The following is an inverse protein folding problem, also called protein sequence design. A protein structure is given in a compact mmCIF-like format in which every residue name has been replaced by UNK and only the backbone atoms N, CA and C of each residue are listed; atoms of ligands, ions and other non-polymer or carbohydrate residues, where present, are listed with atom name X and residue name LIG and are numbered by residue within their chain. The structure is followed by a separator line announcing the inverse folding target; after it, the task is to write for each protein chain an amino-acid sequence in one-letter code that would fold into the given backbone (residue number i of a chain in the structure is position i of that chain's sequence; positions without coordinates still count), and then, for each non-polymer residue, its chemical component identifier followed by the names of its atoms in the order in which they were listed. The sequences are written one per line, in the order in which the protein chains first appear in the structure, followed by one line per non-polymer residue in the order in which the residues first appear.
data_IF_652161948237
#
_entry.id   IF_652161948237
#
_cell.length_a   1.000
_cell.length_b   1.000
_cell.length_c   1.000
_cell.angle_alpha   90.00
_cell.angle_beta   90.00
_cell.angle_gamma   90.00
#
_symmetry.space_group_name_H-M   'P 1'
#
loop_
_entity.id
_entity.type
_entity.pdbx_description
1 polymer ?
#
# COMPACT_ATOMS: atom_id res chain seq x y z
N UNK A 1 -12.05 -0.89 38.56
CA UNK A 1 -12.76 -0.56 36.76
C UNK A 1 -14.16 -0.69 37.24
N UNK A 2 -14.77 0.85 36.61
CA UNK A 2 -16.08 1.55 36.98
C UNK A 2 -17.33 0.62 36.69
N UNK A 3 -18.43 0.34 36.94
CA UNK A 3 -19.13 -0.73 36.51
C UNK A 3 -20.20 -0.51 35.67
N UNK A 4 -19.59 1.12 35.33
CA UNK A 4 -20.54 1.31 33.64
C UNK A 4 -19.55 0.69 32.76
N UNK A 5 -18.26 0.58 32.64
CA UNK A 5 -17.21 0.00 31.97
C UNK A 5 -17.41 -1.62 31.81
N UNK A 6 -17.77 -2.06 33.06
CA UNK A 6 -17.94 -3.81 33.32
C UNK A 6 -19.35 -4.04 31.82
N UNK A 7 -20.39 -3.03 32.28
CA UNK A 7 -21.95 -3.02 31.68
C UNK A 7 -21.99 -2.91 30.24
N UNK A 8 -20.77 -1.83 29.94
CA UNK A 8 -20.80 -1.65 28.54
C UNK A 8 -19.83 -2.56 27.48
N UNK A 9 -18.66 -3.23 28.83
CA UNK A 9 -18.10 -4.39 28.08
C UNK A 9 -18.85 -5.26 27.58
N UNK A 10 -19.75 -5.84 28.55
CA UNK A 10 -20.83 -7.01 28.53
C UNK A 10 -22.25 -6.62 27.64
N UNK A 11 -22.22 -5.53 27.29
CA UNK A 11 -23.16 -5.54 26.25
C UNK A 11 -22.49 -5.57 24.90
N UNK A 12 -21.42 -4.89 24.74
CA UNK A 12 -20.88 -4.82 23.26
C UNK A 12 -20.16 -6.63 22.81
N UNK A 13 -20.03 -7.38 24.06
CA UNK A 13 -19.70 -8.61 23.66
C UNK A 13 -21.13 -9.81 23.17
N UNK A 14 -22.09 -8.86 23.71
CA UNK A 14 -23.55 -9.17 23.35
C UNK A 14 -24.11 -9.19 22.34
N UNK A 15 -23.53 -7.73 21.68
CA UNK A 15 -23.87 -7.30 20.12
C UNK A 15 -22.91 -8.02 19.37
N UNK A 16 -21.28 -8.13 19.66
CA UNK A 16 -20.52 -8.97 18.97
C UNK A 16 -20.86 -10.45 18.63
N UNK A 17 -21.29 -11.19 19.73
CA UNK A 17 -22.14 -12.72 19.25
C UNK A 17 -23.36 -12.72 18.56
N UNK A 18 -24.13 -11.66 18.58
CA UNK A 18 -25.47 -11.42 18.03
C UNK A 18 -25.29 -11.32 17.03
N UNK A 19 -24.13 -10.15 16.60
CA UNK A 19 -23.84 -9.40 15.24
C UNK A 19 -23.34 -11.36 14.58
N UNK A 20 -22.35 -11.71 15.05
CA UNK A 20 -21.97 -13.25 14.12
C UNK A 20 -23.10 -13.77 14.39
N UNK A 21 -23.90 -14.27 15.16
CA UNK A 21 -24.76 -15.32 14.63
C UNK A 21 -25.96 -14.25 13.45
N UNK A 22 -26.17 -13.13 13.75
CA UNK A 22 -26.92 -12.77 12.41
C UNK A 22 -26.22 -13.04 11.29
N UNK A 23 -25.00 -12.11 11.11
CA UNK A 23 -23.79 -12.52 9.80
C UNK A 23 -24.04 -13.79 8.94
N UNK A 24 -23.60 -15.09 9.97
CA UNK A 24 -23.72 -16.50 9.74
C UNK A 24 -24.99 -17.01 8.82
N UNK A 25 -26.08 -16.73 9.93
CA UNK A 25 -27.64 -16.95 9.47
C UNK A 25 -27.55 -16.22 7.98
N UNK A 26 -27.27 -14.93 7.86
CA UNK A 26 -27.56 -14.43 6.51
C UNK A 26 -26.59 -15.11 5.22
N UNK A 27 -25.22 -15.35 5.38
CA UNK A 27 -24.43 -16.21 4.83
C UNK A 27 -25.41 -17.00 4.53
N UNK A 28 -25.83 -17.78 5.28
CA UNK A 28 -26.27 -19.44 5.48
C UNK A 28 -27.18 -19.63 4.16
N UNK A 29 -28.36 -18.64 4.07
CA UNK A 29 -29.68 -18.19 2.96
C UNK A 29 -28.54 -18.02 1.54
N UNK A 30 -27.68 -17.47 1.54
CA UNK A 30 -26.73 -16.71 0.14
C UNK A 30 -25.61 -17.95 -0.37
N UNK A 31 -25.53 -18.42 -0.03
CA UNK A 31 -24.32 -19.55 -0.30
C UNK A 31 -25.10 -20.70 -0.99
N UNK A 32 -25.28 -21.33 -1.92
CA UNK A 32 -25.77 -22.30 -2.76
C UNK A 32 -25.03 -23.99 -2.60
N UNK A 33 -24.04 -23.61 -2.30
CA UNK A 33 -23.45 -25.78 -2.23
C UNK A 33 -22.92 -25.87 -0.59
N UNK A 34 -23.15 -27.00 -0.56
CA UNK A 34 -22.51 -27.65 1.35
C UNK A 34 -21.19 -27.71 1.09
N UNK A 35 -20.77 -27.83 0.10
CA UNK A 35 -19.08 -28.26 -0.10
C UNK A 35 -18.13 -26.92 0.24
N UNK A 36 -18.62 -25.44 -0.25
CA UNK A 36 -18.08 -24.29 -0.24
C UNK A 36 -18.34 -23.80 1.40
N UNK A 37 -19.47 -24.37 2.12
CA UNK A 37 -19.33 -23.96 3.28
C UNK A 37 -18.74 -24.75 4.17
N UNK A 38 -17.88 -25.90 4.06
CA UNK A 38 -16.84 -26.53 4.67
C UNK A 38 -15.34 -25.22 4.38
N UNK A 39 -15.22 -24.82 3.18
CA UNK A 39 -14.26 -23.74 2.87
C UNK A 39 -14.38 -22.47 3.40
N UNK A 40 -15.65 -22.16 3.76
CA UNK A 40 -16.47 -20.79 4.51
C UNK A 40 -15.98 -21.42 6.41
N UNK A 41 -15.93 -22.33 6.47
CA UNK A 41 -15.19 -23.19 7.73
C UNK A 41 -13.90 -22.97 8.07
N UNK A 42 -13.08 -23.03 6.83
CA UNK A 42 -11.80 -22.67 7.10
C UNK A 42 -10.88 -21.57 7.00
N UNK A 43 -11.44 -20.60 6.38
CA UNK A 43 -10.86 -19.45 5.49
C UNK A 43 -11.73 -18.11 5.97
N UNK A 44 -13.62 -18.72 5.39
CA UNK A 44 -14.22 -17.07 5.37
C UNK A 44 -15.00 -16.96 6.36
N UNK A 45 -15.45 -17.99 7.15
CA UNK A 45 -15.37 -17.71 9.12
C UNK A 45 -14.48 -16.93 9.63
N UNK A 46 -13.08 -17.02 9.31
CA UNK A 46 -12.17 -16.09 9.60
C UNK A 46 -12.03 -14.79 9.33
N UNK A 47 -12.58 -14.34 8.41
CA UNK A 47 -12.68 -12.83 7.87
C UNK A 47 -14.18 -12.09 8.39
N UNK A 48 -15.09 -12.44 8.11
CA UNK A 48 -16.32 -11.97 8.79
C UNK A 48 -15.72 -11.73 10.38
N UNK A 49 -15.71 -13.07 11.30
CA UNK A 49 -15.50 -12.82 12.45
C UNK A 49 -14.09 -11.69 12.63
N UNK A 50 -13.11 -11.44 11.91
CA UNK A 50 -12.58 -10.35 11.84
C UNK A 50 -13.20 -8.45 11.63
N UNK A 51 -14.69 -8.76 10.77
CA UNK A 51 -15.27 -7.66 10.38
C UNK A 51 -16.19 -7.45 11.45
N UNK A 52 -16.37 -8.19 12.74
CA UNK A 52 -17.27 -8.53 13.55
C UNK A 52 -16.65 -7.97 14.84
N UNK A 53 -15.29 -8.75 14.84
CA UNK A 53 -14.40 -8.67 16.04
C UNK A 53 -14.01 -6.50 16.33
N UNK A 54 -13.51 -6.38 14.95
CA UNK A 54 -13.14 -4.75 14.88
C UNK A 54 -14.54 -3.89 15.35
N UNK A 55 -15.75 -4.38 14.50
CA UNK A 55 -17.17 -3.44 14.92
C UNK A 55 -17.30 -3.33 16.80
N UNK A 56 -17.48 -4.73 16.99
CA UNK A 56 -17.45 -5.13 18.94
C UNK A 56 -16.02 -4.44 19.21
N UNK A 57 -15.37 -4.58 18.79
CA UNK A 57 -14.01 -3.54 19.53
C UNK A 57 -14.14 -1.92 19.50
N UNK A 58 -14.92 -1.47 18.14
CA UNK A 58 -15.24 -0.33 18.41
C UNK A 58 -16.03 0.13 19.11
N UNK A 59 -17.10 -0.66 19.46
CA UNK A 59 -18.35 -0.45 20.27
C UNK A 59 -17.89 -0.41 21.56
N UNK A 60 -16.88 -1.12 21.70
CA UNK A 60 -16.08 -1.00 23.47
C UNK A 60 -15.69 0.30 23.22
N UNK A 61 -14.55 0.90 22.59
CA UNK A 61 -13.97 2.26 22.61
C UNK A 61 -14.95 3.32 22.59
N UNK A 62 -16.35 3.17 22.33
CA UNK A 62 -17.14 4.04 22.23
C UNK A 62 -17.28 4.34 23.71
N UNK A 63 -17.63 3.20 24.60
CA UNK A 63 -17.96 3.32 26.27
C UNK A 63 -16.90 3.49 26.25
N UNK A 64 -15.66 3.46 26.36
CA UNK A 64 -14.46 4.19 26.79
C UNK A 64 -14.55 5.94 26.89
N UNK A 65 -14.82 6.08 25.64
CA UNK A 65 -15.18 7.67 25.08
C UNK A 65 -16.48 7.99 26.25
N UNK A 66 -17.09 7.51 25.79
CA UNK A 66 -18.33 7.99 26.97
C UNK A 66 -17.86 8.18 28.32
N UNK A 67 -17.13 7.52 28.70
CA UNK A 67 -16.69 7.69 30.67
C UNK A 67 -15.34 8.58 30.35
N UNK A 68 -14.99 9.16 29.54
CA UNK A 68 -13.69 9.66 29.26
C UNK A 68 -13.82 11.23 30.04
N UNK A 69 -12.77 12.08 30.01
CA UNK A 69 -13.10 13.06 30.42
C UNK A 69 -13.43 14.38 29.50
N UNK A 70 -14.19 14.49 28.41
CA UNK A 70 -14.12 15.36 27.55
C UNK A 70 -15.53 16.07 27.99
N UNK A 71 -15.53 17.48 28.31
CA UNK A 71 -16.44 18.33 28.62
C UNK A 71 -17.67 18.27 27.88
N UNK A 72 -17.31 19.24 26.72
CA UNK A 72 -17.76 19.66 25.64
C UNK A 72 -18.88 17.86 25.13
N UNK A 73 -20.04 18.44 24.81
CA UNK A 73 -20.48 17.02 24.52
C UNK A 73 -20.74 17.18 22.96
N UNK A 74 -20.21 18.18 22.17
CA UNK A 74 -20.07 17.93 21.01
C UNK A 74 -18.66 17.22 20.40
N UNK A 75 -17.62 17.31 20.61
CA UNK A 75 -16.45 16.65 20.97
C UNK A 75 -16.38 15.09 21.03
N UNK A 76 -17.48 15.33 22.28
CA UNK A 76 -17.67 13.77 23.17
C UNK A 76 -18.24 12.73 21.68
N UNK A 77 -19.48 13.42 21.24
CA UNK A 77 -20.72 13.30 20.31
C UNK A 77 -19.48 12.50 18.72
N UNK A 78 -18.62 13.60 18.15
CA UNK A 78 -17.87 13.26 17.57
C UNK A 78 -17.12 11.87 17.55
N UNK A 79 -16.40 12.03 18.63
CA UNK A 79 -15.60 10.59 18.55
C UNK A 79 -16.40 9.30 19.46
N UNK A 80 -17.40 9.41 19.94
CA UNK A 80 -18.21 8.22 19.99
C UNK A 80 -18.83 7.61 18.54
N UNK A 81 -19.38 8.68 17.58
CA UNK A 81 -20.06 8.30 16.17
C UNK A 81 -18.66 8.25 15.41
N UNK A 82 -17.69 8.83 15.60
CA UNK A 82 -16.60 8.67 14.74
C UNK A 82 -16.50 7.19 14.72
N UNK A 83 -16.39 6.76 15.79
CA UNK A 83 -15.82 4.97 16.45
C UNK A 83 -16.20 4.51 16.28
N UNK A 84 -17.42 4.53 15.84
CA UNK A 84 -19.31 3.43 15.72
C UNK A 84 -18.84 3.36 13.94
N UNK A 85 -19.20 4.54 13.48
CA UNK A 85 -19.21 4.99 12.23
C UNK A 85 -17.88 3.75 11.45
N UNK A 86 -16.60 4.37 12.17
CA UNK A 86 -15.32 3.74 11.18
C UNK A 86 -15.15 2.03 11.67
N UNK A 87 -15.58 1.77 12.66
CA UNK A 87 -15.63 -0.14 12.76
C UNK A 87 -17.24 -0.32 11.99
N UNK A 88 -18.10 0.11 12.06
CA UNK A 88 -19.00 -0.34 11.01
C UNK A 88 -18.58 -0.46 9.36
N UNK A 89 -18.11 0.89 9.20
CA UNK A 89 -17.33 0.93 7.85
C UNK A 89 -16.20 0.02 7.43
N UNK A 90 -15.47 -0.45 8.58
CA UNK A 90 -14.54 -1.20 8.11
C UNK A 90 -15.05 -2.76 8.09
N UNK A 91 -15.79 -2.96 8.87
CA UNK A 91 -16.77 -4.42 9.24
C UNK A 91 -17.30 -4.78 8.03
N UNK A 92 -17.97 -3.92 7.32
CA UNK A 92 -18.41 -3.67 5.91
C UNK A 92 -17.49 -4.11 4.67
N UNK A 93 -16.38 -2.83 4.83
CA UNK A 93 -15.86 -2.97 3.63
C UNK A 93 -14.81 -4.11 3.78
N UNK A 94 -14.34 -4.81 4.84
CA UNK A 94 -13.73 -5.89 4.86
C UNK A 94 -14.64 -7.10 4.17
N UNK A 95 -16.09 -7.49 5.18
CA UNK A 95 -17.01 -8.31 4.66
C UNK A 95 -16.77 -8.27 2.92
N UNK A 96 -17.05 -6.80 2.73
CA UNK A 96 -17.45 -7.28 1.07
C UNK A 96 -16.22 -7.53 0.29
N UNK A 97 -15.25 -6.74 0.93
CA UNK A 97 -13.92 -7.46 0.02
C UNK A 97 -13.88 -8.56 -0.18
N UNK A 98 -13.76 -9.46 0.51
CA UNK A 98 -13.58 -10.75 1.11
C UNK A 98 -14.71 -11.42 0.09
N UNK A 99 -15.82 -11.14 0.30
CA UNK A 99 -16.99 -11.44 -0.92
C UNK A 99 -16.43 -11.56 -2.34
N UNK A 100 -16.06 -10.42 -2.63
CA UNK A 100 -16.02 -10.12 -3.85
C UNK A 100 -14.34 -10.94 -4.71
N UNK A 101 -13.50 -11.27 -3.83
CA UNK A 101 -12.05 -11.62 -3.90
C UNK A 101 -11.56 -12.66 -3.95
N UNK A 102 -12.61 -13.56 -2.90
CA UNK A 102 -12.66 -15.31 -3.13
C UNK A 102 -13.84 -15.75 -3.87
N UNK A 103 -14.48 -15.21 -4.73
CA UNK A 103 -14.86 -14.82 -5.73
C UNK A 103 -15.96 -16.26 -4.98
N UNK A 104 -16.48 -16.45 -3.59
CA UNK A 104 -18.12 -17.25 -2.99
C UNK A 104 -19.03 -17.63 -4.23
N UNK A 105 -19.72 -18.72 -4.11
CA UNK A 105 -20.59 -18.92 -5.26
C UNK A 105 -22.09 -18.34 -4.72
N UNK A 106 -21.80 -17.11 -4.34
CA UNK A 106 -22.54 -16.19 -3.94
C UNK A 106 -23.45 -16.24 -4.84
N UNK A 107 -24.46 -15.63 -4.98
CA UNK A 107 -25.63 -15.06 -6.32
C UNK A 107 -25.41 -13.87 -7.15
N UNK A 108 -25.31 -13.86 -8.41
CA UNK A 108 -24.79 -13.23 -9.07
C UNK A 108 -25.25 -11.37 -8.92
N UNK A 109 -25.79 -11.17 -8.31
CA UNK A 109 -26.99 -9.90 -7.79
C UNK A 109 -25.39 -9.48 -7.03
N UNK A 110 -24.97 -10.01 -5.79
CA UNK A 110 -24.13 -9.85 -4.90
C UNK A 110 -22.74 -9.61 -5.55
N UNK A 111 -22.34 -10.40 -5.91
CA UNK A 111 -20.97 -10.27 -6.45
C UNK A 111 -20.54 -9.01 -7.65
N UNK A 112 -21.68 -8.65 -8.12
CA UNK A 112 -21.76 -7.45 -9.15
C UNK A 112 -21.61 -6.01 -8.10
N UNK A 113 -21.85 -5.74 -6.95
CA UNK A 113 -21.82 -4.69 -5.82
C UNK A 113 -20.87 -4.94 -4.83
N UNK A 114 -20.32 -5.93 -4.06
CA UNK A 114 -19.64 -5.82 -3.18
C UNK A 114 -17.99 -5.42 -3.55
N UNK A 115 -17.77 -5.53 -4.68
CA UNK A 115 -16.54 -4.05 -5.08
C UNK A 115 -16.56 -2.84 -4.85
N UNK A 116 -18.11 -2.57 -5.14
CA UNK A 116 -18.08 -0.89 -5.16
C UNK A 116 -18.41 -0.72 -3.43
N UNK A 117 -19.01 -1.69 -2.76
CA UNK A 117 -19.98 -1.59 -1.30
C UNK A 117 -18.43 -1.85 -0.41
N UNK A 118 -17.17 -2.45 -0.96
CA UNK A 118 -15.84 -2.59 -0.38
C UNK A 118 -15.28 -1.21 -0.21
N UNK A 119 -15.38 -0.57 -1.67
CA UNK A 119 -14.60 1.02 -1.71
C UNK A 119 -14.88 1.89 -1.25
N UNK A 120 -16.16 1.99 -1.25
CA UNK A 120 -16.99 3.17 -0.74
C UNK A 120 -16.84 3.29 0.71
N UNK A 121 -16.58 1.42 1.36
CA UNK A 121 -17.12 1.88 3.16
C UNK A 121 -15.57 1.87 3.43
N UNK A 122 -14.59 1.68 2.65
CA UNK A 122 -12.97 1.93 2.88
C UNK A 122 -13.07 3.31 3.25
N UNK A 123 -13.22 4.00 2.04
CA UNK A 123 -13.60 5.43 1.93
C UNK A 123 -14.36 6.45 2.88
N UNK A 124 -15.33 5.39 3.44
CA UNK A 124 -16.33 6.08 4.43
C UNK A 124 -15.44 5.94 5.42
N UNK A 125 -14.64 5.07 6.13
CA UNK A 125 -13.82 4.44 7.07
C UNK A 125 -12.92 5.60 7.64
N UNK A 126 -12.08 6.05 6.38
CA UNK A 126 -10.80 7.05 6.11
C UNK A 126 -11.95 8.26 7.11
N UNK A 127 -12.95 8.76 6.51
CA UNK A 127 -13.88 10.05 6.87
C UNK A 127 -14.09 9.56 8.23
N UNK A 128 -14.87 8.82 8.98
CA UNK A 128 -14.87 8.47 10.10
C UNK A 128 -14.02 8.58 11.22
N UNK A 129 -12.67 7.91 10.50
CA UNK A 129 -11.58 7.98 11.35
C UNK A 129 -10.97 9.57 11.20
N UNK A 130 -10.90 10.05 10.61
CA UNK A 130 -10.76 11.86 10.77
C UNK A 130 -11.69 12.21 11.38
N UNK A 131 -13.17 12.09 11.61
CA UNK A 131 -14.00 12.58 12.49
C UNK A 131 -13.80 12.23 13.99
N UNK A 132 -13.51 10.30 14.34
CA UNK A 132 -13.04 9.64 15.66
C UNK A 132 -11.97 10.69 16.49
N UNK A 133 -10.93 11.00 15.11
CA UNK A 133 -9.63 11.51 15.86
C UNK A 133 -9.60 13.50 16.15
N UNK A 134 -10.73 13.46 15.42
CA UNK A 134 -10.81 15.05 15.67
C UNK A 134 -11.73 15.09 16.89
N UNK A 135 -12.59 14.41 17.33
CA UNK A 135 -13.59 14.04 18.62
C UNK A 135 -12.56 13.93 19.71
N UNK A 136 -11.62 13.32 19.81
CA UNK A 136 -10.17 13.20 20.42
C UNK A 136 -9.36 14.56 20.66
N UNK A 137 -9.04 14.62 19.91
CA UNK A 137 -8.44 15.84 19.54
C UNK A 137 -9.29 17.50 20.34
N UNK A 138 -10.14 17.64 19.70
CA UNK A 138 -10.88 18.43 20.71
C UNK A 138 -11.03 18.48 22.02
N UNK A 139 -11.89 16.95 22.09
CA UNK A 139 -11.97 16.91 23.92
C UNK A 139 -10.56 16.69 24.66
N UNK A 140 -9.45 16.98 24.11
CA UNK A 140 -8.23 16.94 24.86
C UNK A 140 -7.55 16.15 25.33
N UNK A 141 -7.76 15.12 24.61
CA UNK A 141 -7.63 13.46 24.78
C UNK A 141 -6.10 13.31 24.45
N UNK A 142 -6.21 13.66 23.05
CA UNK A 142 -4.70 13.72 22.16
C UNK A 142 -4.03 15.14 22.54
N UNK A 143 -2.86 14.86 22.68
CA UNK A 143 -1.47 16.17 22.76
C UNK A 143 -1.04 16.12 21.53
N UNK A 144 -0.50 17.43 21.21
CA UNK A 144 0.52 17.60 20.19
C UNK A 144 1.38 18.04 20.87
N UNK A 145 2.97 17.69 19.86
CA UNK A 145 2.56 16.36 19.26
C UNK A 145 2.56 15.50 19.17
N UNK A 146 2.21 14.37 18.29
CA UNK A 146 1.89 13.50 18.51
C UNK A 146 3.52 12.78 18.14
N UNK A 147 2.96 11.13 19.37
CA UNK A 147 4.35 10.59 19.63
C UNK A 147 4.79 9.96 17.86
N UNK A 148 6.41 9.70 18.09
CA UNK A 148 6.76 9.72 16.68
C UNK A 148 6.54 8.57 16.45
N UNK A 149 6.03 7.34 17.87
CA UNK A 149 6.45 5.45 17.79
C UNK A 149 5.57 5.00 19.00
N UNK A 150 5.35 3.85 18.76
CA UNK A 150 5.25 3.38 20.37
C UNK A 150 6.24 2.71 21.36
N UNK A 151 5.88 3.50 22.26
CA UNK A 151 7.02 3.39 23.42
C UNK A 151 7.28 2.25 23.91
N UNK A 152 8.25 1.01 23.58
CA UNK A 152 8.67 0.40 24.13
C UNK A 152 9.80 0.93 25.45
N UNK A 153 10.61 0.13 26.37
CA UNK A 153 11.61 0.31 27.03
C UNK A 153 13.24 0.73 26.32
N UNK A 154 13.07 0.09 25.26
CA UNK A 154 14.18 0.36 24.29
C UNK A 154 13.75 -1.10 23.23
N UNK A 155 13.84 -1.07 22.07
CA UNK A 155 13.95 0.43 20.98
C UNK A 155 12.57 0.85 20.67
N UNK A 156 12.12 2.00 20.32
CA UNK A 156 11.00 2.68 19.98
C UNK A 156 10.63 2.04 18.59
N UNK A 157 9.56 1.48 18.66
CA UNK A 157 8.92 1.37 16.73
C UNK A 157 7.84 2.56 16.08
N UNK A 158 9.09 2.93 15.25
CA UNK A 158 8.85 4.56 14.39
C UNK A 158 8.10 4.19 13.52
N UNK A 159 6.54 5.33 14.11
CA UNK A 159 5.86 5.17 13.25
C UNK A 159 5.41 4.88 11.43
N UNK A 160 6.95 5.76 11.25
CA UNK A 160 7.05 5.92 9.75
C UNK A 160 7.58 4.55 9.07
N UNK A 161 8.62 4.13 9.74
CA UNK A 161 8.43 2.14 9.67
C UNK A 161 7.34 1.53 9.03
N UNK A 162 6.10 1.80 10.58
CA UNK A 162 5.03 1.14 10.38
C UNK A 162 4.33 1.34 8.56
N UNK A 163 4.41 2.88 8.74
CA UNK A 163 3.43 3.34 7.38
C UNK A 163 4.05 2.67 6.31
N UNK A 164 5.76 2.57 6.43
CA UNK A 164 6.21 2.29 5.16
C UNK A 164 6.38 0.99 4.86
N UNK A 165 6.21 0.02 5.67
CA UNK A 165 6.19 -1.16 5.44
C UNK A 165 4.35 -1.57 5.03
N UNK A 166 3.61 -1.00 5.61
CA UNK A 166 1.86 -0.61 5.26
C UNK A 166 2.11 -0.70 3.94
N UNK A 167 2.92 0.83 3.47
CA UNK A 167 2.15 0.61 1.94
C UNK A 167 3.14 0.23 1.10
N UNK A 168 4.51 -1.10 1.50
CA UNK A 168 5.02 -1.92 0.80
C UNK A 168 4.09 -3.20 0.57
N UNK A 169 3.40 -3.48 1.87
CA UNK A 169 2.62 -4.90 1.88
C UNK A 169 1.30 -4.20 1.10
N UNK A 170 0.93 -3.08 1.17
CA UNK A 170 -0.48 -2.50 0.24
C UNK A 170 0.10 -2.94 -1.27
N UNK A 171 0.80 -2.50 -1.63
CA UNK A 171 1.45 -2.62 -2.89
C UNK A 171 1.41 -3.86 -3.16
N UNK A 172 2.35 -4.79 -2.23
CA UNK A 172 2.19 -5.96 -2.99
C UNK A 172 0.91 -7.01 -3.60
N UNK A 173 0.19 -6.40 -2.04
CA UNK A 173 -1.57 -6.71 -2.54
C UNK A 173 -1.88 -6.64 -3.72
N UNK A 174 -1.89 -5.38 -4.02
CA UNK A 174 -2.09 -4.73 -5.47
C UNK A 174 -1.96 -5.04 -6.35
N UNK A 175 -0.74 -5.35 -6.33
CA UNK A 175 0.12 -6.21 -7.61
C UNK A 175 -0.46 -7.23 -8.12
N UNK A 176 -0.27 -8.15 -7.08
CA UNK A 176 -0.33 -9.63 -6.47
C UNK A 176 -1.81 -9.82 -7.10
N UNK A 177 -2.95 -9.30 -6.77
CA UNK A 177 -3.97 -9.06 -7.17
C UNK A 177 -3.98 -8.66 -9.10
N UNK A 178 -3.15 -8.51 -9.26
CA UNK A 178 -3.38 -7.50 -10.83
C UNK A 178 -2.82 -8.47 -11.64
N UNK A 179 -1.78 -9.05 -11.40
CA UNK A 179 -0.77 -10.46 -11.56
C UNK A 179 -2.02 -11.18 -11.87
N UNK A 180 -2.63 -11.64 -10.78
CA UNK A 180 -3.65 -13.20 -10.19
C UNK A 180 -4.52 -12.64 -11.81
N UNK A 181 -5.68 -11.52 -12.26
CA UNK A 181 -6.38 -11.04 -12.86
C UNK A 181 -5.75 -12.10 -14.45
N UNK A 182 -4.66 -11.69 -14.53
CA UNK A 182 -4.26 -12.39 -15.64
C UNK A 182 -3.79 -13.76 -15.76
N UNK A 183 -2.83 -14.35 -14.45
CA UNK A 183 -2.06 -15.50 -14.77
C UNK A 183 -3.05 -16.71 -14.38
N UNK A 184 -4.04 -16.10 -13.42
CA UNK A 184 -4.90 -16.98 -12.40
C UNK A 184 -4.36 -17.32 -11.05
N UNK A 185 -3.40 -17.36 -10.95
CA UNK A 185 -2.67 -17.49 -9.36
C UNK A 185 -2.05 -16.40 -8.68
N UNK A 186 -2.27 -16.69 -7.30
CA UNK A 186 -1.81 -15.47 -6.11
C UNK A 186 -0.37 -16.20 -5.76
N UNK A 187 0.48 -15.37 -5.25
CA UNK A 187 2.06 -15.70 -4.88
C UNK A 187 2.74 -15.36 -6.20
N UNK A 188 2.80 -15.37 -7.07
CA UNK A 188 3.87 -14.95 -8.11
C UNK A 188 4.67 -13.83 -7.81
N UNK A 189 4.43 -12.49 -7.10
CA UNK A 189 4.99 -11.36 -6.99
C UNK A 189 5.50 -11.37 -5.36
N UNK A 190 5.34 -12.54 -4.34
CA UNK A 190 5.84 -12.54 -3.25
C UNK A 190 7.44 -12.92 -3.40
N UNK A 191 7.85 -14.00 -3.92
CA UNK A 191 9.34 -13.73 -3.67
C UNK A 191 10.33 -13.16 -4.61
N UNK A 192 9.74 -12.00 -5.22
CA UNK A 192 10.13 -11.31 -6.00
C UNK A 192 10.18 -10.14 -4.31
N UNK A 193 9.23 -9.65 -3.52
CA UNK A 193 9.17 -8.92 -2.69
C UNK A 193 10.17 -9.36 -1.79
N UNK A 194 10.14 -10.76 -1.14
CA UNK A 194 10.89 -11.10 -0.51
C UNK A 194 12.51 -11.20 -0.46
N UNK A 195 13.17 -11.09 -1.54
CA UNK A 195 14.22 -10.58 -2.16
C UNK A 195 14.85 -9.23 -2.25
N UNK A 196 13.65 -8.22 -2.92
CA UNK A 196 14.20 -6.73 -3.23
C UNK A 196 13.67 -6.12 -2.69
N UNK A 197 12.84 -6.23 -1.08
CA UNK A 197 12.57 -5.57 -0.44
C UNK A 197 13.62 -5.61 0.90
N UNK A 198 14.10 -6.77 1.43
CA UNK A 198 15.61 -6.54 2.09
C UNK A 198 17.18 -6.42 1.60
N UNK A 199 16.83 -6.25 -0.02
CA UNK A 199 18.03 -6.05 -0.76
C UNK A 199 18.15 -4.57 -0.52
N UNK A 200 16.59 -3.80 -0.94
CA UNK A 200 16.77 -2.30 -0.66
C UNK A 200 17.29 -1.96 0.27
N UNK A 201 16.94 -2.52 1.41
CA UNK A 201 17.06 -1.98 3.28
C UNK A 201 18.85 -2.41 2.70
N UNK A 202 19.46 -3.34 2.38
CA UNK A 202 21.04 -3.43 2.10
C UNK A 202 21.44 -2.43 1.49
N UNK A 203 20.56 -1.89 -0.11
CA UNK A 203 21.07 -1.00 -1.18
C UNK A 203 21.22 0.48 -0.41
N UNK A 204 20.17 0.84 0.33
CA UNK A 204 19.82 2.15 1.47
C UNK A 204 20.83 2.36 2.25
N UNK A 205 21.51 1.13 2.78
CA UNK A 205 22.39 1.25 4.47
C UNK A 205 24.09 1.46 2.89
N UNK A 206 24.04 0.89 2.10
CA UNK A 206 25.21 0.86 1.35
C UNK A 206 25.32 2.55 0.71
N UNK A 207 24.50 2.85 0.33
CA UNK A 207 24.55 4.40 -0.49
C UNK A 207 24.74 5.29 0.38
N UNK A 208 23.92 5.24 1.92
CA UNK A 208 24.59 6.00 2.78
C UNK A 208 25.74 6.19 3.77
N UNK A 209 26.44 5.03 4.02
CA UNK A 209 27.75 4.96 4.26
C UNK A 209 28.60 5.45 3.42
N UNK A 210 28.62 5.37 2.24
CA UNK A 210 29.62 5.52 0.94
C UNK A 210 29.39 7.40 0.48
N UNK A 211 28.38 7.47 0.93
CA UNK A 211 27.96 9.27 1.03
C UNK A 211 28.80 9.77 1.85
N UNK A 212 28.71 9.07 3.21
CA UNK A 212 29.14 9.44 4.51
C UNK A 212 30.04 9.10 4.74
N UNK A 213 31.11 8.71 4.14
CA UNK A 213 32.46 7.27 4.52
C UNK A 213 32.90 8.36 5.52
N UNK A 214 33.71 9.87 5.31
CA UNK A 214 34.52 10.01 6.36
C UNK A 214 33.86 11.03 7.19
N UNK A 215 32.65 11.79 7.01
CA UNK A 215 31.98 12.31 7.48
C UNK A 215 31.25 11.71 9.12
N UNK A 216 31.13 10.58 8.93
CA UNK A 216 30.68 9.81 9.67
C UNK A 216 31.57 9.02 10.75
N UNK A 217 32.65 8.84 10.06
CA UNK A 217 33.88 8.05 10.69
C UNK A 217 33.97 6.84 10.65
N UNK A 218 33.00 6.15 9.27
CA UNK A 218 33.28 5.04 8.98
C UNK A 218 34.42 4.22 8.23
N UNK A 219 35.18 5.07 8.24
CA UNK A 219 36.92 4.77 7.32
C UNK A 219 37.58 4.13 9.34
N UNK A 220 37.24 4.60 10.68
CA UNK A 220 37.76 4.75 11.89
C UNK A 220 37.49 3.53 12.23
N UNK A 221 35.73 3.26 12.30
CA UNK A 221 35.28 2.09 13.15
C UNK A 221 34.33 1.79 12.06
N UNK A 222 34.73 0.36 11.18
CA UNK A 222 34.09 -0.43 9.85
C UNK A 222 32.67 -0.82 10.46
N UNK A 223 32.64 -1.45 12.06
CA UNK A 223 31.70 -1.85 12.39
C UNK A 223 30.54 -0.99 12.38
N UNK A 224 30.28 0.23 12.29
CA UNK A 224 29.21 0.86 12.27
C UNK A 224 28.39 0.87 11.00
N UNK A 225 29.06 0.25 10.32
CA UNK A 225 28.46 0.02 9.02
C UNK A 225 27.21 -0.90 9.56
N UNK A 226 27.91 -1.98 9.44
CA UNK A 226 26.09 -3.20 10.05
C UNK A 226 25.23 -2.27 11.12
N UNK A 227 25.13 -1.11 11.84
CA UNK A 227 24.55 -0.49 13.00
C UNK A 227 23.48 0.19 12.43
N UNK A 228 22.65 -0.60 11.35
CA UNK A 228 21.01 -0.18 11.07
C UNK A 228 20.31 0.24 11.45
N UNK A 229 19.80 -0.04 12.91
CA UNK A 229 19.34 0.65 13.68
C UNK A 229 19.62 2.23 14.88
N UNK A 230 20.82 2.61 14.34
CA UNK A 230 21.27 3.79 14.33
C UNK A 230 20.80 4.58 13.31
N UNK A 231 19.82 4.20 12.25
CA UNK A 231 19.37 5.61 11.54
C UNK A 231 20.77 5.11 10.02
N UNK A 232 20.37 5.95 9.58
CA UNK A 232 21.41 6.43 8.08
C UNK A 232 20.86 5.43 6.83
N UNK A 233 20.03 5.32 6.23
CA UNK A 233 19.42 5.02 5.06
C UNK A 233 19.16 5.78 3.74
N UNK A 234 19.63 5.88 3.20
CA UNK A 234 19.61 6.29 1.47
C UNK A 234 18.31 5.68 0.73
N UNK A 235 17.69 6.63 0.44
CA UNK A 235 16.57 5.90 -0.75
C UNK A 235 16.79 5.84 -1.80
N UNK A 236 17.45 6.14 -2.69
CA UNK A 236 18.33 5.80 -3.68
C UNK A 236 18.90 4.72 -3.85
N UNK A 237 19.76 4.51 -3.02
CA UNK A 237 20.80 2.96 -2.77
C UNK A 237 19.36 1.78 -2.58
N UNK A 238 18.33 2.25 -1.48
CA UNK A 238 16.92 1.50 -1.66
C UNK A 238 16.57 0.94 -2.71
N UNK A 239 16.41 1.83 -3.75
CA UNK A 239 15.32 2.00 -5.04
C UNK A 239 15.98 1.21 -6.21
N UNK A 240 17.58 1.49 -6.09
CA UNK A 240 18.67 0.65 -7.02
C UNK A 240 18.36 -0.70 -6.71
N UNK A 241 19.10 -1.00 -5.56
CA UNK A 241 19.12 -2.62 -4.90
C UNK A 241 18.11 -3.54 -5.27
N UNK A 242 16.92 -2.60 -4.56
CA UNK A 242 15.63 -3.44 -4.51
C UNK A 242 15.19 -3.60 -6.08
N UNK A 243 15.03 -2.26 -6.73
CA UNK A 243 15.06 -2.84 -8.48
C UNK A 243 15.86 -3.91 -9.16
N UNK A 244 16.85 -3.93 -9.14
CA UNK A 244 18.40 -4.97 -9.56
C UNK A 244 18.16 -6.25 -8.60
N UNK A 245 17.53 -6.43 -7.62
CA UNK A 245 17.19 -7.58 -6.88
C UNK A 245 15.79 -8.05 -7.69
N UNK A 246 15.16 -7.54 -7.62
CA UNK A 246 13.71 -8.30 -8.19
C UNK A 246 13.85 -8.07 -9.41
N UNK A 247 14.75 -7.52 -10.12
CA UNK A 247 14.92 -7.66 -12.16
C UNK A 247 15.38 -9.09 -12.26
N UNK A 248 16.81 -9.28 -11.59
CA UNK A 248 17.31 -10.35 -11.22
C UNK A 248 16.69 -11.60 -11.21
N UNK A 249 16.08 -11.60 -10.53
CA UNK A 249 15.32 -12.89 -9.93
C UNK A 249 14.09 -12.81 -10.81
N UNK A 250 13.40 -12.18 -11.19
CA UNK A 250 12.90 -12.40 -12.37
C UNK A 250 13.40 -12.64 -14.01
N UNK A 251 14.49 -12.01 -14.29
CA UNK A 251 15.11 -12.65 -14.92
C UNK A 251 15.65 -14.18 -15.12
N UNK A 252 15.81 -14.81 -14.11
CA UNK A 252 16.53 -16.05 -13.67
C UNK A 252 15.75 -16.79 -13.11
N UNK A 253 14.24 -16.76 -12.89
CA UNK A 253 13.61 -17.48 -12.27
C UNK A 253 12.31 -17.60 -13.24
N UNK A 254 11.63 -16.51 -13.71
CA UNK A 254 10.95 -16.21 -14.31
C UNK A 254 10.43 -15.84 -16.03
N UNK A 255 11.69 -15.35 -16.56
CA UNK A 255 11.65 -15.58 -18.06
C UNK A 255 10.80 -15.57 -18.95
N UNK A 256 10.70 -17.10 -18.55
CA UNK A 256 10.41 -18.54 -20.02
C UNK A 256 8.46 -18.26 -19.51
N UNK A 257 8.16 -17.45 -18.09
CA UNK A 257 6.89 -17.80 -18.12
C UNK A 257 6.05 -16.66 -17.84
N UNK A 258 6.57 -15.45 -17.64
CA UNK A 258 5.83 -13.94 -17.54
C UNK A 258 6.73 -12.84 -17.78
N UNK A 259 6.17 -11.90 -17.87
CA UNK A 259 6.70 -10.65 -18.79
C UNK A 259 7.07 -9.62 -18.42
N UNK A 260 8.54 -9.52 -18.32
CA UNK A 260 8.91 -8.20 -16.56
C UNK A 260 8.56 -7.17 -17.56
N UNK A 261 8.36 -6.61 -18.73
CA UNK A 261 7.82 -5.29 -19.02
C UNK A 261 6.48 -5.40 -17.95
N UNK A 262 5.88 -6.27 -17.92
CA UNK A 262 4.58 -6.04 -17.40
C UNK A 262 4.61 -6.62 -15.89
N UNK A 263 5.31 -6.84 -15.49
CA UNK A 263 5.78 -6.95 -14.09
C UNK A 263 6.07 -5.21 -14.05
N UNK A 264 6.99 -4.89 -14.37
CA UNK A 264 7.66 -3.22 -14.30
C UNK A 264 6.37 -2.36 -14.24
N UNK A 265 5.86 -2.59 -15.67
CA UNK A 265 4.53 -1.57 -15.04
C UNK A 265 3.47 -1.83 -14.80
N UNK A 266 3.18 -2.81 -13.82
CA UNK A 266 2.83 -3.28 -12.70
C UNK A 266 2.89 -2.59 -11.21
N UNK A 267 4.29 -2.85 -10.99
CA UNK A 267 4.77 -2.63 -10.05
C UNK A 267 5.12 -1.49 -9.66
N UNK A 268 6.15 -0.46 -10.48
CA UNK A 268 6.31 0.66 -10.46
C UNK A 268 5.56 1.64 -10.46
N UNK A 269 4.39 2.00 -10.81
CA UNK A 269 3.77 2.62 -10.16
C UNK A 269 2.72 2.64 -9.31
N UNK A 270 2.62 1.49 -8.94
CA UNK A 270 2.47 1.22 -7.82
C UNK A 270 2.62 1.76 -6.91
N UNK A 271 3.98 2.02 -6.55
CA UNK A 271 5.09 2.34 -5.65
C UNK A 271 4.45 3.77 -5.62
N UNK A 272 3.98 4.51 -5.93
CA UNK A 272 3.32 5.84 -5.98
C UNK A 272 2.43 5.44 -4.36
N UNK A 273 1.31 4.43 -4.36
CA UNK A 273 0.70 3.92 -3.30
C UNK A 273 1.69 3.81 -2.84
N UNK A 274 2.60 3.32 -2.35
CA UNK A 274 3.24 2.79 -1.10
C UNK A 274 4.17 4.33 -0.37
N UNK A 275 4.66 5.31 -1.30
CA UNK A 275 4.23 6.61 -1.19
C UNK A 275 3.32 7.38 -0.14
N UNK A 276 2.96 7.69 -0.66
CA UNK A 276 1.75 7.78 -0.31
C UNK A 276 0.98 7.72 1.09
N UNK A 277 1.01 6.14 1.63
CA UNK A 277 0.90 5.74 2.81
C UNK A 277 2.27 5.83 3.90
N UNK A 278 3.70 6.12 2.83
CA UNK A 278 4.44 6.32 3.73
C UNK A 278 5.25 7.96 4.13
N UNK A 279 4.11 9.07 4.00
CA UNK A 279 4.24 10.43 3.88
C UNK A 279 3.82 10.56 5.09
N UNK A 280 3.08 9.55 5.75
CA UNK A 280 1.74 9.63 6.46
C UNK A 280 2.99 9.50 8.22
N UNK A 281 4.28 8.94 7.69
CA UNK A 281 5.11 8.76 8.49
C UNK A 281 5.63 9.98 8.53
N UNK A 282 5.47 10.66 7.80
CA UNK A 282 6.84 12.23 7.92
C UNK A 282 5.72 13.13 8.59
N UNK A 283 4.41 12.96 8.96
CA UNK A 283 3.15 13.32 9.72
C UNK A 283 3.84 13.24 10.99
N UNK A 284 3.89 11.85 11.54
CA UNK A 284 4.03 11.68 12.79
C UNK A 284 5.44 12.06 13.25
N UNK A 285 6.04 12.14 12.44
CA UNK A 285 7.81 12.87 12.90
C UNK A 285 7.66 14.18 12.59
N UNK A 286 6.85 14.96 12.38
CA UNK A 286 6.68 16.61 12.02
C UNK A 286 8.43 16.83 11.34
N UNK A 287 8.60 16.55 10.10
CA UNK A 287 9.20 16.16 8.99
C UNK A 287 9.01 16.49 7.75
N UNK A 288 9.87 17.16 6.69
CA UNK A 288 9.33 17.21 5.39
C UNK A 288 8.23 17.97 5.05
N UNK A 289 8.06 19.19 5.89
CA UNK A 289 7.26 19.73 5.71
C UNK A 289 7.24 21.18 5.30
N UNK A 290 5.74 22.43 4.89
CA UNK A 290 6.69 23.72 3.68
C UNK A 290 6.49 24.28 4.18
N UNK A 291 6.52 25.50 3.93
CA UNK A 291 6.70 27.26 4.40
C UNK A 291 5.70 27.26 5.56
N UNK A 292 6.32 28.33 6.41
CA UNK A 292 5.11 28.66 7.15
C UNK A 292 3.82 29.25 6.31
N UNK A 293 2.51 29.30 7.15
CA UNK A 293 1.37 29.51 6.01
C UNK A 293 0.36 30.03 7.23
N UNK A 294 -0.53 31.11 6.59
CA UNK A 294 -1.28 30.73 8.09
C UNK A 294 -2.81 29.64 7.99
N UNK A 295 -2.93 29.28 9.07
CA UNK A 295 -3.59 28.00 9.35
C UNK A 295 -5.13 28.34 9.08
N UNK A 296 -5.73 29.52 9.08
CA UNK A 296 -6.87 29.97 8.24
C UNK A 296 -7.39 29.47 6.96
N UNK A 297 -6.35 29.26 6.29
CA UNK A 297 -6.10 28.62 4.83
C UNK A 297 -6.68 27.39 4.58
N UNK A 298 -6.38 27.32 5.57
CA UNK A 298 -6.33 25.18 5.88
C UNK A 298 -7.67 24.60 7.15
N UNK A 299 -8.74 25.78 7.17
CA UNK A 299 -9.58 24.99 8.00
C UNK A 299 -10.59 24.00 7.70
N UNK A 300 -10.62 24.15 6.57
CA UNK A 300 -11.37 22.44 5.84
C UNK A 300 -10.67 21.19 6.20
N UNK A 301 -9.16 21.56 6.48
CA UNK A 301 -8.82 20.34 7.49
C UNK A 301 -9.24 19.72 8.83
N UNK A 302 -9.30 18.22 9.34
CA UNK A 302 -9.25 18.41 10.25
C UNK A 302 -8.47 18.84 11.12
N UNK A 303 -8.61 19.19 12.87
CA UNK A 303 -8.43 19.89 13.76
C UNK A 303 -6.82 19.13 13.71
N UNK A 304 -6.76 17.81 14.18
CA UNK A 304 -5.65 17.29 14.41
C UNK A 304 -4.53 17.50 13.46
N UNK A 305 -4.87 17.50 12.00
CA UNK A 305 -4.04 17.67 11.28
C UNK A 305 -3.55 19.23 11.49
N UNK A 306 -4.01 20.13 11.25
CA UNK A 306 -3.76 21.50 11.85
C UNK A 306 -2.76 21.71 12.69
N UNK A 307 -3.38 21.30 13.90
CA UNK A 307 -2.49 21.07 14.97
C UNK A 307 -1.23 20.17 15.13
N UNK A 308 -0.92 19.46 14.68
CA UNK A 308 -0.07 18.86 14.30
C UNK A 308 1.19 19.11 13.32
N UNK A 309 0.61 19.71 12.74
CA UNK A 309 1.28 20.71 11.54
C UNK A 309 1.75 22.16 11.96
N UNK A 310 1.36 22.83 12.96
CA UNK A 310 2.29 23.49 14.01
C UNK A 310 3.66 23.25 14.69
N UNK A 311 4.82 23.63 14.29
CA UNK A 311 6.29 23.10 14.36
C UNK A 311 6.71 24.28 14.59
N UNK A 312 7.56 24.35 15.94
CA UNK A 312 7.84 25.53 16.43
C UNK A 312 7.41 26.34 16.77
N UNK A 313 5.79 26.76 16.56
CA UNK A 313 4.98 27.49 17.23
C UNK A 313 4.24 28.06 15.62
N UNK A 314 4.39 27.62 14.85
CA UNK A 314 4.35 28.39 13.02
C UNK A 314 3.28 27.20 12.41
N UNK A 315 2.18 27.06 12.17
CA UNK A 315 1.51 26.92 11.61
C UNK A 315 2.33 26.33 9.55
N UNK A 316 2.84 25.44 9.62
CA UNK A 316 3.79 24.73 8.39
C UNK A 316 2.53 24.20 7.33
N UNK A 317 2.58 24.32 6.18
CA UNK A 317 2.40 23.56 4.42
C UNK A 317 2.37 22.51 4.98
N UNK A 318 1.04 21.32 5.17
CA UNK A 318 1.23 20.08 4.96
C UNK A 318 1.60 19.34 3.82
N UNK A 319 2.52 19.18 3.44
CA UNK A 319 3.61 18.99 2.44
C UNK A 319 2.75 16.80 1.72
N UNK A 320 2.95 16.34 3.58
CA UNK A 320 2.97 15.66 3.72
C UNK A 320 1.51 14.69 3.24
N UNK A 321 0.38 15.45 3.33
CA UNK A 321 -0.70 15.11 2.60
C UNK A 321 -1.42 15.89 1.48
N UNK A 322 -0.27 16.74 0.75
CA UNK A 322 -0.33 17.02 -0.52
C UNK A 322 0.25 16.33 -1.79
N UNK A 323 1.62 15.91 -1.08
CA UNK A 323 2.05 14.78 -1.78
C UNK A 323 1.78 13.20 -1.56
N UNK A 324 0.43 12.78 -0.52
CA UNK A 324 -0.18 11.17 -0.25
C UNK A 324 -1.03 11.89 -1.79
N UNK A 325 -1.98 13.15 -1.77
CA UNK A 325 -3.02 12.94 -2.63
C UNK A 325 -2.15 13.10 -4.39
N UNK A 326 -1.23 13.70 -4.61
CA UNK A 326 -0.69 13.79 -5.82
C UNK A 326 -0.15 12.39 -5.88
N UNK A 327 0.01 11.56 -4.92
CA UNK A 327 1.27 10.07 -5.49
C UNK A 327 -0.05 9.48 -5.73
N UNK A 328 -1.28 9.50 -4.92
CA UNK A 328 -2.12 8.28 -5.21
C UNK A 328 -2.76 9.20 -6.55
N UNK A 329 -2.84 9.97 -6.73
CA UNK A 329 -3.54 10.46 -8.22
C UNK A 329 -2.56 9.99 -9.51
N UNK A 330 -1.65 10.23 -9.32
CA UNK A 330 -0.36 9.75 -10.03
C UNK A 330 -0.37 8.10 -10.28
N UNK A 331 -0.83 7.21 -9.55
CA UNK A 331 -0.87 6.05 -9.47
C UNK A 331 -2.54 5.99 -10.56
N UNK A 332 -3.24 6.24 -10.32
CA UNK A 332 -4.81 6.61 -10.66
C UNK A 332 -4.60 6.70 -12.51
N UNK A 333 -3.65 8.06 -12.48
CA UNK A 333 -3.37 8.49 -13.91
C UNK A 333 -3.17 7.39 -14.57
N UNK A 334 -1.72 7.02 -14.13
CA UNK A 334 -0.74 6.34 -14.63
C UNK A 334 -1.74 4.49 -15.05
N UNK A 335 -2.21 4.25 -13.54
CA UNK A 335 -2.81 2.84 -13.83
C UNK A 335 -3.61 2.98 -14.92
N UNK A 336 -4.91 3.70 -14.59
CA UNK A 336 -6.36 3.39 -15.51
C UNK A 336 -6.45 4.56 -16.47
N UNK A 337 -6.16 5.85 -16.63
CA UNK A 337 -6.03 6.83 -17.71
C UNK A 337 -5.33 6.87 -18.47
N UNK A 338 -3.76 6.19 -18.86
CA UNK A 338 -2.98 5.41 -19.07
C UNK A 338 -2.88 3.80 -19.35
N UNK A 339 -2.52 3.35 -18.44
CA UNK A 339 -3.08 1.74 -18.74
C UNK A 339 -4.36 1.10 -19.67
N UNK A 340 -5.66 1.82 -18.63
CA UNK A 340 -6.72 1.12 -19.31
C UNK A 340 -7.02 1.66 -20.76
N UNK A 341 -7.11 3.28 -20.40
CA UNK A 341 -8.14 4.39 -21.29
C UNK A 341 -6.88 4.39 -22.67
N UNK A 342 -5.72 4.62 -22.34
CA UNK A 342 -4.54 4.29 -23.78
C UNK A 342 -4.14 3.13 -23.93
N UNK A 343 -4.65 1.87 -23.82
CA UNK A 343 -4.40 0.42 -24.32
C UNK A 343 -3.54 0.43 -24.95
N UNK A 344 -4.41 0.89 -26.27
CA UNK A 344 -4.36 1.35 -27.68
C UNK A 344 -2.85 1.75 -27.94
N UNK A 345 -2.22 2.69 -27.49
CA UNK A 345 -1.27 3.17 -28.05
C UNK A 345 -0.07 3.36 -26.99
N UNK A 346 -0.16 2.90 -26.02
CA UNK A 346 1.00 2.59 -25.08
C UNK A 346 1.85 1.07 -25.55
N UNK A 347 3.02 1.30 -25.21
CA UNK A 347 4.30 0.26 -25.32
C UNK A 347 4.36 -0.46 -24.38
N UNK A 348 4.86 -1.73 -24.10
CA UNK A 348 5.25 -2.07 -22.55
C UNK A 348 6.68 -1.50 -22.08
N UNK A 349 6.50 -1.25 -20.80
CA UNK A 349 7.18 0.24 -20.08
C UNK A 349 6.94 0.92 -20.25
N UNK A 350 6.02 1.75 -20.54
CA UNK A 350 5.72 3.39 -20.96
C UNK A 350 5.62 3.56 -19.10
N UNK A 351 4.50 2.41 -18.90
CA UNK A 351 3.88 2.76 -17.14
C UNK A 351 4.92 3.05 -16.10
N UNK A 352 5.74 2.06 -16.37
CA UNK A 352 7.48 1.71 -15.32
C UNK A 352 8.13 3.67 -15.93
N UNK A 353 7.82 3.74 -16.65
CA UNK A 353 8.85 5.40 -17.74
C UNK A 353 8.02 6.69 -16.97
N UNK A 354 6.59 6.38 -17.02
CA UNK A 354 5.64 7.86 -16.80
C UNK A 354 5.54 7.57 -15.30
N UNK A 355 5.85 6.33 -14.57
CA UNK A 355 6.02 6.68 -13.23
C UNK A 355 7.35 7.51 -12.66
N UNK A 356 8.47 7.42 -13.31
CA UNK A 356 9.69 8.04 -13.21
C UNK A 356 9.40 10.03 -13.64
N UNK A 357 8.31 10.19 -14.79
CA UNK A 357 8.02 11.32 -15.12
C UNK A 357 7.65 12.05 -14.01
N UNK A 358 6.25 11.35 -13.68
CA UNK A 358 5.20 11.59 -12.86
C UNK A 358 5.97 11.79 -11.22
N UNK A 359 7.20 11.22 -10.72
CA UNK A 359 7.75 11.33 -9.57
C UNK A 359 8.97 13.15 -10.10
N UNK A 360 9.55 13.09 -10.64
CA UNK A 360 10.25 14.11 -10.96
C UNK A 360 9.29 15.53 -11.33
N UNK A 361 7.81 15.42 -11.82
CA UNK A 361 7.20 16.64 -12.03
C UNK A 361 6.66 17.05 -10.45
N UNK A 362 6.47 15.77 -9.69
CA UNK A 362 6.02 16.26 -8.38
C UNK A 362 7.37 16.64 -7.68
N UNK A 363 8.15 16.24 -7.66
CA UNK A 363 9.38 17.19 -6.99
C UNK A 363 9.71 18.22 -7.31
N UNK A 364 9.68 18.43 -8.69
CA UNK A 364 10.12 19.56 -9.39
C UNK A 364 8.77 21.24 -8.57
N UNK A 365 7.69 20.76 -8.38
CA UNK A 365 6.22 21.25 -8.28
C UNK A 365 6.51 21.87 -6.36
N UNK A 366 7.11 20.79 -6.05
CA UNK A 366 6.97 20.13 -4.00
C UNK A 366 8.22 21.46 -3.43
N UNK A 367 9.51 20.60 -4.34
CA UNK A 367 10.61 20.98 -3.94
C UNK A 367 10.43 22.72 -3.43
N UNK A 368 10.21 23.80 -4.43
CA UNK A 368 10.44 24.83 -4.24
C UNK A 368 9.51 25.63 -2.92
N UNK A 369 8.31 24.61 -3.05
CA UNK A 369 7.51 24.67 -1.33
C UNK A 369 7.63 24.11 0.05
N UNK A 370 9.29 23.76 -0.08
CA UNK A 370 9.99 23.06 1.07
C UNK A 370 10.31 23.63 1.70
N UNK A 371 10.37 23.90 3.12
CA UNK A 371 11.30 24.27 4.08
C UNK A 371 12.77 24.62 3.89
N UNK A 372 13.57 25.63 3.27
CA UNK A 372 14.61 25.61 3.33
C UNK A 372 15.86 24.71 3.77
N UNK A 373 15.14 23.98 5.27
CA UNK A 373 16.04 23.83 6.14
C UNK A 373 16.24 22.15 5.82
N UNK A 374 14.90 21.63 4.78
CA UNK A 374 14.87 20.25 4.95
C UNK A 374 15.52 20.57 2.98
N UNK A 375 16.33 21.04 2.71
CA UNK A 375 16.36 20.73 1.26
C UNK A 375 18.06 20.61 0.94
N UNK A 376 18.44 18.99 0.23
CA UNK A 376 19.09 18.85 -0.06
C UNK A 376 20.60 19.60 -0.67
N UNK A 377 21.34 19.17 -0.56
CA UNK A 377 22.52 19.59 -1.50
C UNK A 377 23.30 20.79 -1.15
N UNK A 378 24.15 21.56 -2.02
CA UNK A 378 24.77 22.71 -2.20
C UNK A 378 23.84 24.47 -2.28
N UNK A 379 22.91 24.94 -1.34
CA UNK A 379 22.15 25.77 -1.90
C UNK A 379 20.53 25.22 -2.03
N UNK A 380 20.71 23.89 -1.51
CA UNK A 380 19.08 23.03 -1.76
C UNK A 380 18.60 22.89 -2.88
N UNK A 381 19.57 22.47 -3.63
CA UNK A 381 19.19 22.27 -5.22
C UNK A 381 19.17 21.22 -6.07
N UNK A 382 19.81 20.26 -5.20
CA UNK A 382 19.88 18.75 -5.83
C UNK A 382 18.82 18.04 -6.47
N UNK A 383 17.89 17.96 -4.92
CA UNK A 383 16.76 17.25 -5.00
C UNK A 383 15.97 17.64 -6.44
N UNK A 384 15.70 19.33 -6.75
CA UNK A 384 15.51 19.58 -7.90
C UNK A 384 15.95 19.60 -9.13
N UNK A 385 17.26 19.60 -9.42
CA UNK A 385 18.34 19.48 -10.58
C UNK A 385 17.50 17.45 -11.02
N UNK A 386 17.73 17.02 -9.60
CA UNK A 386 17.42 14.66 -9.96
C UNK A 386 16.25 15.12 -10.85
N UNK A 387 15.18 15.46 -10.25
CA UNK A 387 14.05 15.93 -10.54
C UNK A 387 13.53 16.58 -11.77
N UNK A 388 14.24 17.40 -12.38
CA UNK A 388 14.42 17.60 -13.87
C UNK A 388 14.91 16.81 -14.57
N UNK A 389 15.95 15.83 -14.37
CA UNK A 389 17.09 14.59 -15.31
C UNK A 389 16.06 13.44 -14.88
N UNK A 390 15.26 13.06 -14.05
CA UNK A 390 14.19 12.24 -14.10
C UNK A 390 13.27 12.56 -14.97
N UNK A 391 12.31 13.44 -15.08
CA UNK A 391 11.68 13.97 -16.44
C UNK A 391 12.23 13.64 -17.46
N UNK A 392 13.47 14.07 -18.01
CA UNK A 392 14.11 13.80 -18.95
C UNK A 392 14.00 13.10 -19.67
N UNK A 393 14.99 12.32 -18.68
CA UNK A 393 15.24 10.62 -18.71
C UNK A 393 14.16 9.58 -19.28
N UNK A 394 12.77 9.91 -18.28
CA UNK A 394 11.47 9.55 -18.99
C UNK A 394 10.99 10.12 -20.32
N UNK A 395 11.00 10.92 -20.59
CA UNK A 395 10.60 11.50 -22.37
C UNK A 395 11.32 10.94 -22.89
N UNK A 396 12.76 10.93 -22.92
CA UNK A 396 13.49 10.09 -23.82
C UNK A 396 13.06 8.49 -24.02
N UNK A 397 13.49 8.40 -22.70
CA UNK A 397 13.18 6.51 -22.67
C UNK A 397 11.69 6.16 -23.51
N UNK A 398 10.70 6.97 -23.23
CA UNK A 398 9.41 6.57 -24.17
C UNK A 398 9.87 6.70 -25.28
N UNK A 399 10.04 7.64 -25.66
CA UNK A 399 10.15 7.99 -27.12
C UNK A 399 11.00 7.09 -27.85
N UNK A 400 12.61 6.59 -27.00
CA UNK A 400 13.37 5.34 -27.56
C UNK A 400 12.63 4.14 -27.36
N UNK A 401 11.72 3.76 -26.58
CA UNK A 401 11.00 2.72 -26.72
C UNK A 401 9.80 2.58 -27.41
N UNK A 402 9.13 3.16 -27.70
CA UNK A 402 7.80 3.79 -29.28
C UNK A 402 9.18 3.96 -30.21
N UNK A 403 10.64 3.91 -30.92
CA UNK A 403 10.82 3.57 -31.73
C UNK A 403 11.85 2.83 -31.94
N UNK A 404 12.21 2.02 -30.94
CA UNK A 404 12.73 0.62 -30.97
C UNK A 404 11.65 -0.16 -30.91
N UNK A 405 10.53 -0.50 -30.83
CA UNK A 405 9.18 -1.05 -30.87
C UNK A 405 8.84 -1.30 -32.49
N UNK A 406 8.83 0.25 -32.82
CA UNK A 406 8.22 0.43 -34.26
C UNK A 406 9.16 -0.12 -35.16
N UNK A 407 10.40 -0.12 -34.74
CA UNK A 407 11.59 -0.79 -35.95
C UNK A 407 11.51 -2.07 -35.50
N UNK A 408 11.12 -2.98 -34.36
CA UNK A 408 11.20 -3.89 -34.70
C UNK A 408 9.88 -5.11 -35.21
N UNK A 409 9.00 -3.70 -34.87
CA UNK A 409 7.76 -4.11 -35.67
C UNK A 409 7.47 -4.54 -37.19
N UNK A 410 8.50 -3.23 -37.76
CA UNK A 410 8.80 -3.67 -39.18
C UNK A 410 10.22 -4.47 -39.64
N UNK A 411 10.45 -4.56 -38.65
CA UNK A 411 11.86 -6.01 -38.85
C UNK A 411 11.46 -7.45 -38.86
N UNK A 412 10.36 -7.57 -37.64
CA UNK A 412 10.07 -8.75 -37.83
C UNK A 412 8.64 -8.78 -37.38
N UNK A 413 7.79 -8.67 -38.09
CA UNK A 413 6.50 -8.71 -37.98
C UNK A 413 6.02 -10.12 -36.91
N UNK A 414 6.09 -11.22 -37.23
CA UNK A 414 5.91 -12.30 -36.28
C UNK A 414 6.69 -12.55 -34.41
N UNK A 415 7.56 -11.47 -34.63
CA UNK A 415 8.08 -11.04 -33.01
C UNK A 415 7.03 -9.82 -32.04
N UNK A 416 6.38 -8.78 -32.91
CA UNK A 416 6.00 -8.02 -32.64
C UNK A 416 4.51 -8.78 -32.04
N UNK A 417 3.83 -9.39 -32.91
CA UNK A 417 2.18 -9.96 -32.11
C UNK A 417 2.47 -10.33 -30.69
N UNK A 418 3.60 -10.85 -29.86
CA UNK A 418 3.37 -10.97 -28.77
C UNK A 418 2.84 -13.14 -28.36
N UNK A 419 1.86 -13.64 -29.85
CA UNK A 419 1.83 -15.16 -29.68
C UNK A 419 2.66 -15.68 -29.51
N UNK A 420 4.20 -15.67 -29.81
CA UNK A 420 5.09 -16.52 -29.70
C UNK A 420 5.59 -17.78 -28.27
N UNK A 421 5.21 -16.32 -27.31
CA UNK A 421 5.32 -17.00 -25.72
C UNK A 421 3.68 -18.01 -25.42
N UNK A 422 2.81 -18.07 -25.80
CA UNK A 422 1.70 -18.80 -25.93
C UNK A 422 1.86 -19.97 -26.49
N UNK A 423 2.65 -20.35 -27.68
CA UNK A 423 2.63 -21.29 -28.24
C UNK A 423 3.59 -22.21 -28.08
N UNK A 424 4.65 -21.82 -27.64
CA UNK A 424 5.42 -22.63 -26.56
C UNK A 424 5.34 -23.12 -25.33
N UNK A 425 4.22 -22.41 -24.66
CA UNK A 425 4.56 -22.93 -23.29
C UNK A 425 3.06 -23.70 -23.01
N UNK A 426 1.91 -23.09 -23.97
CA UNK A 426 1.25 -24.31 -23.99
C UNK A 426 1.39 -25.94 -24.76
N UNK A 427 2.62 -25.69 -25.66
CA UNK A 427 3.48 -27.23 -26.09
C UNK A 427 4.00 -27.50 -24.87
N UNK A 428 4.58 -27.17 -23.92
CA UNK A 428 5.95 -27.61 -23.02
C UNK A 428 4.73 -28.17 -22.32
N UNK A 429 3.26 -27.44 -21.44
CA UNK A 429 2.12 -27.92 -20.48
C UNK A 429 1.73 -29.32 -21.04
N UNK A 430 0.83 -29.15 -21.95
CA UNK A 430 0.92 -30.28 -23.01
C UNK A 430 1.47 -31.17 -23.00
N UNK A 431 3.29 -31.38 -23.22
CA UNK A 431 4.16 -32.43 -22.84
C UNK A 431 3.92 -33.14 -21.64
N UNK A 432 4.43 -31.99 -20.82
CA UNK A 432 4.56 -32.32 -19.66
C UNK A 432 3.27 -32.95 -18.77
N UNK A 433 2.12 -32.73 -18.79
CA UNK A 433 0.92 -33.15 -18.84
C UNK A 433 0.54 -35.11 -19.28
N UNK A 434 1.03 -35.12 -20.76
CA UNK A 434 1.21 -36.17 -21.38
C UNK A 434 2.27 -37.10 -20.61
N UNK A 435 3.42 -36.69 -20.41
CA UNK A 435 4.61 -37.55 -19.89
C UNK A 435 4.29 -37.96 -18.53
N UNK A 436 3.44 -37.30 -17.88
CA UNK A 436 3.00 -37.81 -16.39
C UNK A 436 1.66 -38.77 -16.54
N UNK A 437 0.62 -38.66 -17.26
CA UNK A 437 -0.02 -39.35 -17.66
C UNK A 437 0.53 -41.09 -17.97
N UNK A 438 1.46 -40.56 -18.94
CA UNK A 438 1.56 -41.84 -19.42
C UNK A 438 2.77 -42.76 -18.45
N UNK A 439 3.29 -42.18 -17.62
CA UNK A 439 4.00 -42.47 -15.95
C UNK A 439 3.34 -42.62 -15.28
N UNK A 440 2.17 -42.11 -15.31
CA UNK A 440 1.20 -43.39 -13.95
C UNK A 440 -0.07 -44.59 -14.92
N UNK A 441 0.11 -44.61 -15.78
CA UNK A 441 -0.56 -45.12 -16.96
C UNK A 441 0.57 -46.78 -16.92
N UNK A 442 1.93 -46.13 -17.33
CA UNK A 442 2.70 -47.68 -17.12
C UNK A 442 3.13 -48.08 -15.78
N UNK A 443 3.33 -47.49 -14.14
CA UNK A 443 3.28 -47.45 -13.28
C UNK A 443 1.95 -48.74 -13.26
N UNK A 444 0.68 -48.13 -13.30
CA UNK A 444 -0.07 -49.53 -12.65
C UNK A 444 -0.33 -50.48 -13.58
N UNK A 445 0.01 -50.92 -14.75
CA UNK A 445 -0.08 -52.22 -15.68
C UNK A 445 1.33 -52.97 -15.33
N UNK A 446 2.31 -52.49 -14.34
CA UNK A 446 3.29 -53.84 -14.05
C UNK A 446 3.33 -53.95 -12.34
N UNK A 447 2.68 -53.67 -12.23
CA UNK A 447 1.75 -54.03 -10.22
C UNK A 447 0.67 -55.39 -10.44
N UNK A 448 0.55 -56.16 -10.97
CA UNK A 448 -0.81 -57.03 -10.86
C UNK A 448 0.43 -58.78 -11.30
#
# INVERSE_FOLDING_TARGET
MNTTLTILFTLSAIAAFGGLGLLSYGLWRVVKRKEEFIFIHKGGFLFITIGAAVFTLMLMLSGIVLSSPIENHLHRFMAVFGTLLFGLFVSVGVSSFFLHYYKFNVEKKFNKYGNYVAFISFGLAILALFLLIDGYAYGGMIKFPLPTGIPFNKPVIAFYALFILAGALLVLAICDHEFYKKYGRHGILEPIFYLAFPAGIVGARIWYVAGNWTRNGYNEDFLQVFRIWEGGLAIMGGALFGALAGILYFRFKYKKMYSIAEAIDLIIPAILVAQAVGRWGNFFNQEVYGAVSDINKYSFLPYFIRQQMVIYGEFRVPLFLIESFVNLTGYFVIRFAVGEGLKKWREPLDMGFLYLFWYGLTRVIMEPMRDPIDNMGDKGQWSFIWAIIFVAVSVVAIVANHIIRYQLRKRKPALASGEVIETEVVSEEKKTTIEVEVKEKGENENGK
#
